data_IF_746870401558
#
_entry.id   IF_746870401558
#
_cell.length_a   1.000
_cell.length_b   1.000
_cell.length_c   1.000
_cell.angle_alpha   90.00
_cell.angle_beta   90.00
_cell.angle_gamma   90.00
#
_symmetry.space_group_name_H-M   'P 1'
#
loop_
_entity.id
_entity.type
_entity.pdbx_description
1 polymer ?
#
# COMPACT_ATOMS: atom_id res chain seq x y z
N UNK A 1 -38.31 -7.79 18.87
CA UNK A 1 -37.94 -7.77 17.40
C UNK A 1 -38.44 -7.32 16.45
N UNK A 2 -39.38 -7.42 15.72
CA UNK A 2 -40.05 -6.26 14.53
C UNK A 2 -40.14 -5.00 14.40
N UNK A 3 -40.48 -4.28 15.85
CA UNK A 3 -40.80 -3.11 16.19
C UNK A 3 -38.84 -2.69 16.31
N UNK A 4 -38.13 -3.15 17.17
CA UNK A 4 -36.84 -2.82 16.62
C UNK A 4 -35.80 -3.05 15.76
N UNK A 5 -36.24 -3.54 14.57
CA UNK A 5 -36.16 -3.56 13.31
C UNK A 5 -36.66 -2.39 12.79
N UNK A 6 -37.91 -1.61 12.81
CA UNK A 6 -38.52 -0.96 12.28
C UNK A 6 -37.50 0.36 11.83
N UNK A 7 -36.37 0.62 13.10
CA UNK A 7 -35.44 1.58 13.06
C UNK A 7 -34.59 1.69 12.67
N UNK A 8 -33.88 -0.12 12.43
CA UNK A 8 -32.78 -0.43 12.46
C UNK A 8 -32.49 -0.46 10.82
N UNK A 9 -33.00 -0.78 10.17
CA UNK A 9 -33.21 -1.44 8.99
C UNK A 9 -32.70 -0.08 7.96
N UNK A 10 -33.71 0.78 8.00
CA UNK A 10 -33.43 2.04 7.25
C UNK A 10 -31.80 2.41 7.53
N UNK A 11 -31.02 2.19 8.56
CA UNK A 11 -29.61 2.84 8.94
C UNK A 11 -28.93 1.68 8.30
N UNK A 12 -29.17 0.31 8.17
CA UNK A 12 -28.54 -0.72 7.63
C UNK A 12 -28.18 -0.74 6.54
N UNK A 13 -29.97 -0.23 5.76
CA UNK A 13 -29.70 -0.30 4.24
C UNK A 13 -28.85 1.15 3.68
N UNK A 14 -29.37 2.00 4.21
CA UNK A 14 -28.37 3.56 4.26
C UNK A 14 -26.57 3.32 4.03
N UNK A 15 -26.32 2.87 5.08
CA UNK A 15 -24.78 2.28 5.55
C UNK A 15 -24.28 1.68 4.32
N UNK A 16 -24.96 0.57 4.07
CA UNK A 16 -24.49 0.14 2.78
C UNK A 16 -24.67 0.13 1.52
N UNK A 17 -25.30 0.75 1.45
CA UNK A 17 -25.19 1.76 0.10
C UNK A 17 -24.54 2.44 0.03
N UNK A 18 -24.01 3.76 1.00
CA UNK A 18 -22.94 4.38 1.28
C UNK A 18 -22.05 3.77 1.06
N UNK A 19 -21.33 2.28 1.51
CA UNK A 19 -20.26 1.92 1.85
C UNK A 19 -20.02 1.48 -0.10
N UNK A 20 -20.92 0.71 -0.31
CA UNK A 20 -20.64 0.08 -1.98
C UNK A 20 -20.93 1.59 -2.84
N UNK A 21 -21.39 2.68 -2.78
CA UNK A 21 -20.69 3.96 -3.27
C UNK A 21 -19.50 4.18 -3.12
N UNK A 22 -18.71 3.94 -2.16
CA UNK A 22 -17.61 4.33 -1.87
C UNK A 22 -16.54 3.47 -2.85
N UNK A 23 -16.48 2.32 -3.01
CA UNK A 23 -16.09 1.10 -3.74
C UNK A 23 -16.21 0.90 -4.83
N UNK A 24 -17.37 0.81 -5.40
CA UNK A 24 -17.90 0.92 -7.04
C UNK A 24 -16.75 1.34 -7.99
N UNK A 25 -16.92 3.28 -7.36
CA UNK A 25 -16.11 4.28 -8.14
C UNK A 25 -14.39 3.56 -7.99
N UNK A 26 -13.85 3.28 -7.46
CA UNK A 26 -12.48 2.40 -6.89
C UNK A 26 -12.01 1.37 -8.05
N UNK A 27 -13.47 0.56 -8.47
CA UNK A 27 -12.75 -0.26 -9.65
C UNK A 27 -12.64 0.21 -10.53
N UNK A 28 -12.77 0.92 -11.15
CA UNK A 28 -12.79 2.00 -12.11
C UNK A 28 -11.28 2.26 -12.44
N UNK A 29 -10.39 2.58 -11.51
CA UNK A 29 -8.98 3.08 -11.45
C UNK A 29 -8.33 1.94 -12.79
N UNK A 30 -7.66 2.70 -13.44
CA UNK A 30 -7.36 2.50 -14.29
C UNK A 30 -5.06 2.04 -14.03
N UNK A 31 -4.61 1.40 -14.76
CA UNK A 31 -3.24 0.90 -14.29
C UNK A 31 -2.83 -0.33 -13.36
N UNK A 32 -1.59 -0.65 -13.13
CA UNK A 32 -0.93 -1.69 -12.01
C UNK A 32 -1.98 -1.75 -11.05
N UNK A 33 -2.14 -0.17 -10.02
CA UNK A 33 -2.60 -0.12 -9.01
C UNK A 33 -4.33 -0.83 -8.73
N UNK A 34 -5.03 -0.42 -10.70
CA UNK A 34 -6.47 -0.81 -10.84
C UNK A 34 -7.00 -2.24 -10.66
N UNK A 35 -5.79 -3.65 -10.89
CA UNK A 35 -6.06 -4.33 -10.66
C UNK A 35 -6.02 -4.40 -9.36
N UNK A 36 -5.44 -4.03 -8.59
CA UNK A 36 -5.47 -4.40 -6.64
C UNK A 36 -6.64 -3.66 -6.58
N UNK A 37 -7.17 -2.58 -6.75
CA UNK A 37 -8.28 -2.16 -6.90
C UNK A 37 -9.59 -2.53 -6.98
N UNK A 38 -9.54 -2.82 -8.16
CA UNK A 38 -10.56 -3.64 -8.22
C UNK A 38 -10.82 -4.96 -7.91
N UNK A 39 -9.65 -6.09 -7.54
CA UNK A 39 -10.44 -7.38 -6.95
C UNK A 39 -10.58 -7.01 -5.29
N UNK A 40 -9.53 -5.87 -4.80
CA UNK A 40 -10.38 -5.60 -3.58
C UNK A 40 -11.68 -4.89 -3.36
N UNK A 41 -12.09 -3.63 -4.22
CA UNK A 41 -13.38 -3.26 -4.27
C UNK A 41 -14.39 -3.63 -4.72
N UNK A 42 -14.35 -4.53 -5.70
CA UNK A 42 -15.39 -6.02 -5.61
C UNK A 42 -15.73 -6.92 -4.88
N UNK A 43 -14.37 -7.23 -3.92
CA UNK A 43 -14.80 -7.90 -2.89
C UNK A 43 -15.46 -7.89 -1.60
N UNK A 44 -15.12 -6.12 -1.20
CA UNK A 44 -15.36 -5.77 -0.66
C UNK A 44 -16.91 -5.25 -0.99
N UNK A 45 -17.12 -5.16 -1.96
CA UNK A 45 -18.72 -4.60 -2.22
C UNK A 45 -19.76 -5.69 -2.14
N UNK A 46 -19.25 -7.04 -2.36
CA UNK A 46 -19.95 -8.24 -2.28
C UNK A 46 -20.06 -8.74 -0.53
N UNK A 47 -18.76 -8.37 0.16
CA UNK A 47 -18.80 -8.93 1.57
C UNK A 47 -20.13 -7.48 1.92
N UNK A 48 -20.20 -6.63 1.87
CA UNK A 48 -20.75 -5.58 2.40
C UNK A 48 -22.45 -6.20 2.25
N UNK A 49 -22.32 -6.00 0.82
CA UNK A 49 -24.09 -7.03 0.54
C UNK A 49 -24.14 -7.75 0.84
N UNK A 50 -23.63 -9.11 1.36
CA UNK A 50 -23.69 -10.68 1.96
C UNK A 50 -24.27 -10.12 3.75
N UNK A 51 -23.23 -9.20 4.33
CA UNK A 51 -22.99 -8.58 5.59
C UNK A 51 -24.41 -7.88 5.84
N UNK A 52 -25.30 -7.01 5.12
CA UNK A 52 -26.23 -6.45 4.90
C UNK A 52 -27.60 -7.43 4.80
N UNK A 53 -27.73 -8.26 4.27
CA UNK A 53 -28.48 -9.59 3.93
C UNK A 53 -28.63 -10.37 5.12
N UNK A 54 -27.44 -10.58 5.62
CA UNK A 54 -27.11 -11.29 6.62
C UNK A 54 -27.83 -10.63 8.10
N UNK A 55 -27.35 -9.05 8.31
CA UNK A 55 -27.90 -8.24 9.30
C UNK A 55 -29.42 -8.22 8.97
N UNK A 56 -30.18 -8.13 8.31
CA UNK A 56 -31.42 -8.28 7.86
C UNK A 56 -32.58 -9.16 7.96
N UNK A 57 -31.43 -10.52 7.97
CA UNK A 57 -32.62 -11.88 7.78
C UNK A 57 -32.62 -12.51 8.96
N UNK A 58 -31.06 -13.10 8.84
CA UNK A 58 -30.54 -13.47 10.26
C UNK A 58 -30.43 -12.56 11.13
N UNK A 59 -29.65 -12.04 11.93
CA UNK A 59 -29.61 -11.23 12.80
C UNK A 59 -30.98 -11.69 13.58
N UNK A 60 -32.22 -10.99 12.66
CA UNK A 60 -33.53 -10.93 13.39
C UNK A 60 -34.56 -12.26 13.92
N UNK A 61 -33.83 -13.06 13.18
CA UNK A 61 -33.98 -14.46 13.12
C UNK A 61 -33.35 -15.14 14.31
N UNK A 62 -32.13 -15.10 14.49
CA UNK A 62 -31.56 -15.72 15.72
C UNK A 62 -32.16 -14.98 17.20
N UNK A 63 -32.17 -13.32 17.03
CA UNK A 63 -32.61 -12.69 18.17
C UNK A 63 -34.15 -13.34 18.97
N UNK A 64 -34.92 -14.05 17.42
CA UNK A 64 -36.15 -14.48 18.36
C UNK A 64 -35.65 -16.13 18.30
N UNK A 65 -34.94 -16.60 18.07
CA UNK A 65 -34.69 -18.16 18.98
C UNK A 65 -34.17 -18.01 20.08
N UNK A 66 -32.99 -16.83 19.82
CA UNK A 66 -32.36 -16.71 21.00
C UNK A 66 -32.68 -16.23 22.45
N UNK A 67 -33.14 -15.14 22.11
CA UNK A 67 -33.56 -14.33 23.49
C UNK A 67 -34.45 -15.16 24.17
N UNK A 68 -34.60 -14.97 25.68
CA UNK A 68 -35.50 -15.55 26.24
C UNK A 68 -36.35 -14.22 26.81
N UNK A 69 -37.96 -14.43 26.67
CA UNK A 69 -38.45 -13.33 27.36
C UNK A 69 -37.83 -12.88 28.81
N UNK A 70 -37.97 -11.36 29.39
CA UNK A 70 -37.13 -10.72 30.68
C UNK A 70 -37.96 -11.25 31.68
N UNK A 71 -39.00 -11.66 31.78
CA UNK A 71 -39.70 -12.28 32.61
C UNK A 71 -39.39 -13.30 33.58
N UNK A 72 -38.61 -14.13 32.60
CA UNK A 72 -37.74 -15.16 33.27
C UNK A 72 -36.72 -15.30 33.81
N UNK A 73 -35.95 -14.71 34.34
CA UNK A 73 -34.24 -14.18 33.76
C UNK A 73 -34.17 -13.78 35.72
N UNK A 74 -35.57 -13.51 36.13
CA UNK A 74 -35.11 -13.35 38.03
C UNK A 74 -34.15 -15.20 38.39
N UNK A 75 -32.82 -15.15 38.45
CA UNK A 75 -31.83 -15.87 38.09
C UNK A 75 -31.20 -15.59 39.31
N UNK A 76 -31.27 -16.00 40.85
CA UNK A 76 -29.83 -15.51 41.60
C UNK A 76 -28.76 -16.34 41.26
N UNK A 77 -27.23 -15.48 40.82
CA UNK A 77 -26.19 -15.77 40.49
C UNK A 77 -25.63 -14.59 39.38
N UNK A 78 -24.72 -15.25 38.95
CA UNK A 78 -23.44 -14.60 37.91
C UNK A 78 -24.05 -14.61 36.87
N UNK A 79 -25.69 -14.48 36.66
CA UNK A 79 -25.73 -14.15 35.31
C UNK A 79 -26.74 -12.74 35.71
N UNK A 80 -27.38 -12.63 36.67
CA UNK A 80 -27.76 -11.64 37.44
C UNK A 80 -26.76 -10.43 37.17
N UNK A 81 -25.89 -10.78 38.14
CA UNK A 81 -24.71 -9.59 38.52
C UNK A 81 -24.18 -9.25 37.34
N UNK A 82 -23.63 -10.15 36.31
CA UNK A 82 -23.41 -9.57 34.70
C UNK A 82 -24.48 -8.77 34.13
N UNK A 83 -26.33 -9.40 34.52
CA UNK A 83 -27.02 -8.23 33.84
C UNK A 83 -26.95 -7.17 34.78
N UNK A 84 -26.57 -6.88 36.04
CA UNK A 84 -26.45 -5.86 36.73
C UNK A 84 -25.57 -4.98 36.26
N UNK A 85 -24.31 -5.54 36.28
CA UNK A 85 -22.49 -4.31 35.85
C UNK A 85 -23.04 -3.85 34.55
N UNK A 86 -23.49 -4.71 33.30
CA UNK A 86 -23.84 -4.47 31.80
C UNK A 86 -24.53 -3.00 32.12
N UNK A 87 -26.00 -3.56 32.86
CA UNK A 87 -27.39 -2.16 32.75
C UNK A 87 -26.15 -1.20 33.66
N UNK A 88 -25.67 -0.96 34.36
CA UNK A 88 -24.95 -0.08 35.38
C UNK A 88 -24.14 0.34 34.16
N UNK A 89 -23.49 -0.41 33.62
CA UNK A 89 -22.53 0.62 32.68
C UNK A 89 -22.80 1.20 31.17
N UNK A 90 -24.16 0.36 30.82
CA UNK A 90 -24.65 1.39 29.92
C UNK A 90 -25.28 2.15 30.30
N UNK A 91 -26.09 2.28 31.26
CA UNK A 91 -26.53 3.32 32.13
C UNK A 91 -25.60 4.81 32.40
N UNK A 92 -24.70 4.54 32.50
CA UNK A 92 -23.39 5.18 32.81
C UNK A 92 -22.86 6.10 31.78
N UNK A 93 -22.51 5.27 30.46
CA UNK A 93 -22.00 5.26 29.04
C UNK A 93 -23.48 6.28 28.41
N UNK A 94 -24.50 5.63 28.49
CA UNK A 94 -25.40 6.72 27.62
C UNK A 94 -25.93 7.97 28.40
N UNK A 95 -25.73 8.28 29.82
CA UNK A 95 -25.92 9.42 30.08
C UNK A 95 -24.61 10.26 29.89
N UNK A 96 -23.43 10.02 30.03
CA UNK A 96 -22.32 10.65 29.71
C UNK A 96 -22.34 10.96 28.54
N UNK A 97 -23.00 10.61 27.22
CA UNK A 97 -22.89 10.36 25.80
C UNK A 97 -24.23 11.54 25.88
N UNK A 98 -25.33 11.26 26.06
CA UNK A 98 -26.55 12.29 26.40
C UNK A 98 -25.85 13.60 26.87
N UNK A 99 -25.00 13.66 27.89
CA UNK A 99 -24.45 15.03 28.65
C UNK A 99 -23.17 15.97 27.25
N UNK A 100 -22.64 14.77 26.79
CA UNK A 100 -22.10 15.17 25.75
C UNK A 100 -22.35 15.92 24.22
N UNK A 101 -23.15 15.34 23.98
CA UNK A 101 -24.41 15.65 23.01
C UNK A 101 -24.71 16.97 23.34
N UNK A 102 -25.38 17.01 24.88
CA UNK A 102 -25.97 18.38 25.12
C UNK A 102 -24.72 18.95 25.16
N UNK A 103 -23.72 19.40 25.50
CA UNK A 103 -22.85 20.43 25.69
C UNK A 103 -22.62 20.31 23.75
N UNK A 104 -22.47 19.69 23.18
CA UNK A 104 -22.17 20.37 21.82
C UNK A 104 -23.02 20.69 20.94
N UNK A 105 -24.45 20.60 21.34
CA UNK A 105 -25.48 21.32 20.51
C UNK A 105 -25.70 22.45 21.69
N UNK A 106 -25.65 22.22 22.69
CA UNK A 106 -25.43 24.39 23.38
C UNK A 106 -24.48 24.87 23.17
N UNK A 107 -22.96 24.63 22.35
CA UNK A 107 -21.64 25.24 22.64
C UNK A 107 -21.61 24.90 20.96
N UNK A 108 -22.47 25.37 19.62
CA UNK A 108 -22.19 25.69 18.16
C UNK A 108 -21.02 25.64 17.85
N UNK A 109 -20.10 27.01 18.72
CA UNK A 109 -18.52 27.20 18.40
C UNK A 109 -18.16 26.23 19.12
N UNK A 110 -17.98 25.02 19.49
CA UNK A 110 -17.12 23.99 20.16
C UNK A 110 -16.89 22.79 18.71
N UNK A 111 -18.43 22.53 18.25
CA UNK A 111 -18.15 22.01 16.79
C UNK A 111 -17.66 22.71 15.76
N UNK A 112 -18.21 23.72 15.70
CA UNK A 112 -16.94 24.54 14.61
C UNK A 112 -15.77 24.77 14.76
N UNK A 113 -15.13 24.89 15.67
CA UNK A 113 -13.53 24.87 16.19
C UNK A 113 -13.04 23.30 15.79
N UNK A 114 -14.38 22.68 16.68
CA UNK A 114 -13.73 20.59 16.36
C UNK A 114 -13.41 20.60 15.27
N UNK A 115 -13.85 21.09 14.02
CA UNK A 115 -14.47 20.34 12.64
C UNK A 115 -13.18 21.58 12.16
N UNK A 116 -12.88 22.72 12.30
CA UNK A 116 -11.89 23.37 11.58
C UNK A 116 -10.27 22.69 11.74
N UNK A 117 -10.53 22.37 13.35
CA UNK A 117 -8.95 21.81 14.00
C UNK A 117 -9.05 20.61 13.49
N UNK A 118 -10.20 19.20 12.94
CA UNK A 118 -9.84 18.26 12.27
C UNK A 118 -9.30 18.28 11.23
N UNK A 119 -10.07 19.43 10.09
CA UNK A 119 -9.65 19.52 8.29
C UNK A 119 -8.29 20.24 8.80
N UNK A 120 -8.12 20.92 9.67
CA UNK A 120 -6.54 21.26 9.68
C UNK A 120 -5.52 20.50 9.96
N UNK A 121 -5.93 19.27 10.77
CA UNK A 121 -4.87 18.40 10.74
C UNK A 121 -5.00 17.03 9.55
N UNK A 122 -5.92 16.90 9.05
CA UNK A 122 -5.91 16.26 7.86
C UNK A 122 -5.13 16.72 6.81
N UNK A 123 -5.14 18.16 6.78
CA UNK A 123 -4.62 19.14 5.67
C UNK A 123 -3.27 18.99 6.16
N UNK A 124 -3.18 18.83 7.16
CA UNK A 124 -1.33 18.88 7.59
C UNK A 124 -0.66 17.36 7.59
N UNK A 125 -1.35 16.43 7.82
CA UNK A 125 -1.14 15.18 7.72
C UNK A 125 -0.90 14.80 6.51
N UNK A 126 -2.39 15.25 5.17
CA UNK A 126 -1.73 14.83 3.92
C UNK A 126 -0.91 15.64 3.51
N UNK A 127 -0.16 16.77 3.72
CA UNK A 127 0.90 17.11 3.39
C UNK A 127 2.58 16.28 3.55
N UNK A 128 2.24 15.86 5.02
CA UNK A 128 3.38 15.52 5.51
C UNK A 128 3.17 13.98 5.45
N UNK A 129 2.62 13.19 4.64
CA UNK A 129 2.38 11.77 4.68
C UNK A 129 3.15 11.54 3.19
N UNK A 130 3.86 10.86 2.90
CA UNK A 130 4.29 10.66 1.26
C UNK A 130 3.35 9.70 0.99
N UNK A 131 2.94 10.30 -0.49
CA UNK A 131 2.26 9.75 -1.31
C UNK A 131 2.37 8.78 -1.98
N UNK A 132 2.29 7.25 -2.02
CA UNK A 132 2.87 6.38 -2.66
C UNK A 132 1.94 4.91 -2.79
N UNK A 133 1.34 4.03 -3.74
CA UNK A 133 0.83 3.25 -3.84
C UNK A 133 0.99 2.03 -2.51
N UNK A 134 2.72 1.42 -3.16
CA UNK A 134 3.66 0.52 -2.50
C UNK A 134 4.92 1.63 -1.97
N UNK A 135 5.02 2.16 -0.81
CA UNK A 135 6.32 2.36 -0.16
C UNK A 135 7.81 1.97 -0.56
N UNK A 136 8.70 2.88 -1.76
CA UNK A 136 10.32 1.75 -1.75
C UNK A 136 11.12 1.51 -0.42
N UNK A 137 10.71 0.17 -0.56
CA UNK A 137 11.42 -0.34 0.37
C UNK A 137 12.95 -0.84 -0.11
N UNK A 138 13.49 -1.09 1.04
CA UNK A 138 15.01 -1.22 1.15
C UNK A 138 14.98 -3.05 0.73
N UNK A 139 15.13 -3.54 -0.16
CA UNK A 139 15.12 -5.24 -0.65
C UNK A 139 16.70 -5.48 -0.54
N UNK A 140 17.40 -4.62 -0.38
CA UNK A 140 18.92 -4.85 -0.24
C UNK A 140 19.22 -5.47 -2.18
N UNK A 141 18.42 -4.84 -2.89
CA UNK A 141 18.84 -5.89 -4.06
C UNK A 141 18.77 -4.46 -4.59
N UNK A 142 20.19 -4.50 -5.94
CA UNK A 142 19.89 -3.56 -6.84
C UNK A 142 20.08 -4.06 -8.34
N UNK A 143 19.62 -3.26 -9.17
CA UNK A 143 19.91 -3.49 -10.63
C UNK A 143 20.99 -2.76 -11.31
N UNK A 144 21.87 -3.45 -12.05
CA UNK A 144 22.60 -2.37 -13.04
C UNK A 144 22.48 -2.63 -14.22
N UNK A 145 22.10 -1.87 -15.47
CA UNK A 145 22.17 -2.07 -16.83
C UNK A 145 23.28 -1.52 -17.73
N UNK A 146 23.86 -2.05 -18.24
CA UNK A 146 25.22 -1.89 -18.45
C UNK A 146 24.97 -2.01 -20.51
N UNK A 147 25.18 -0.74 -21.32
CA UNK A 147 25.38 -0.43 -22.83
C UNK A 147 26.38 0.13 -23.21
N UNK A 148 27.52 -0.66 -23.56
CA UNK A 148 28.36 0.15 -24.36
C UNK A 148 28.51 0.83 -25.80
N UNK A 149 29.08 0.98 -26.22
CA UNK A 149 28.72 2.21 -27.63
C UNK A 149 28.51 0.88 -28.57
N UNK A 150 27.59 0.81 -29.41
CA UNK A 150 27.08 0.25 -30.77
C UNK A 150 27.75 0.05 -31.71
N UNK A 151 27.61 -1.40 -31.85
CA UNK A 151 28.77 -1.89 -32.54
C UNK A 151 30.17 -3.16 -31.39
N UNK A 152 29.92 -2.57 -30.59
CA UNK A 152 31.10 -3.13 -29.32
C UNK A 152 31.16 -4.63 -29.13
N UNK A 153 32.20 -5.08 -29.25
CA UNK A 153 32.19 -6.74 -29.23
C UNK A 153 31.49 -7.65 -28.16
N UNK A 154 31.12 -8.91 -27.74
CA UNK A 154 30.93 -9.35 -26.64
C UNK A 154 32.30 -9.50 -25.78
N UNK A 155 33.70 -9.33 -26.13
CA UNK A 155 34.86 -9.02 -25.50
C UNK A 155 34.61 -7.91 -24.82
N UNK A 156 35.01 -6.70 -25.68
CA UNK A 156 35.03 -5.52 -25.01
C UNK A 156 33.67 -5.25 -23.74
N UNK A 157 32.38 -5.44 -24.00
CA UNK A 157 31.41 -5.17 -23.02
C UNK A 157 32.29 -5.98 -21.79
N UNK A 158 32.68 -7.14 -21.26
CA UNK A 158 32.80 -8.12 -20.71
C UNK A 158 34.27 -7.21 -19.73
N UNK A 159 35.34 -6.68 -20.85
CA UNK A 159 35.98 -6.34 -20.13
C UNK A 159 35.81 -4.65 -19.32
N UNK A 160 34.79 -4.11 -19.99
CA UNK A 160 34.21 -2.90 -19.56
C UNK A 160 33.23 -3.54 -18.01
N UNK A 161 32.79 -4.95 -17.72
CA UNK A 161 31.92 -5.02 -16.75
C UNK A 161 33.21 -5.64 -15.87
N UNK A 162 34.28 -5.89 -16.05
CA UNK A 162 35.40 -6.26 -15.22
C UNK A 162 36.17 -5.11 -14.35
N UNK A 163 35.92 -4.21 -15.46
CA UNK A 163 35.95 -2.26 -14.62
C UNK A 163 35.24 -1.92 -13.73
N UNK A 164 33.75 -2.25 -14.45
CA UNK A 164 32.77 -1.80 -13.30
C UNK A 164 32.91 -2.52 -11.93
N UNK A 165 33.64 -4.20 -11.97
CA UNK A 165 33.23 -5.19 -10.92
C UNK A 165 34.51 -4.76 -10.09
N UNK A 166 35.32 -4.07 -10.19
CA UNK A 166 36.32 -3.53 -9.65
C UNK A 166 35.95 -2.33 -8.69
N UNK A 167 34.83 -1.46 -9.30
CA UNK A 167 34.96 -0.40 -8.75
C UNK A 167 33.55 -0.91 -7.43
N UNK A 168 32.85 -1.94 -7.76
CA UNK A 168 31.76 -2.34 -6.87
C UNK A 168 32.40 -3.06 -5.77
N UNK A 169 33.35 -3.98 -5.82
CA UNK A 169 34.25 -4.41 -4.76
C UNK A 169 35.20 -3.48 -3.63
N UNK A 170 35.07 -2.07 -4.02
CA UNK A 170 35.39 -1.23 -3.13
C UNK A 170 34.30 -0.60 -2.18
N UNK A 171 32.88 -0.90 -2.68
CA UNK A 171 31.84 -0.82 -2.04
C UNK A 171 31.68 -1.78 -0.45
N UNK A 172 31.99 -1.05 0.36
CA UNK A 172 31.73 -1.88 1.89
C UNK A 172 30.24 -2.31 2.32
N UNK A 173 29.11 -2.03 1.64
CA UNK A 173 28.06 -2.16 1.69
C UNK A 173 27.54 -3.08 0.60
N UNK A 174 28.28 -3.52 -0.28
CA UNK A 174 28.17 -4.69 -1.24
C UNK A 174 28.42 -6.33 -0.93
N UNK A 175 27.40 -7.10 -0.53
CA UNK A 175 27.64 -8.72 -0.28
C UNK A 175 28.26 -9.66 -1.58
N UNK A 176 27.61 -9.37 -2.31
CA UNK A 176 28.18 -10.14 -3.49
C UNK A 176 27.45 -9.27 -5.14
N UNK A 177 27.83 -9.32 -6.10
CA UNK A 177 27.43 -9.43 -7.54
C UNK A 177 27.76 -10.74 -8.53
N UNK A 178 26.51 -10.28 -8.87
CA UNK A 178 26.59 -11.20 -10.44
C UNK A 178 26.46 -10.70 -11.54
N UNK A 179 27.49 -10.44 -12.93
CA UNK A 179 27.88 -9.93 -14.31
C UNK A 179 27.26 -10.65 -15.39
N UNK A 180 26.51 -10.67 -16.19
CA UNK A 180 26.00 -11.08 -17.49
C UNK A 180 26.36 -10.40 -18.38
N UNK A 181 27.14 -10.78 -19.26
CA UNK A 181 27.31 -9.56 -20.87
C UNK A 181 26.76 -10.73 -21.91
N UNK A 182 26.20 -9.81 -23.06
CA UNK A 182 25.53 -9.86 -24.16
C UNK A 182 23.86 -9.84 -23.72
N UNK A 183 23.87 -9.07 -22.62
CA UNK A 183 22.18 -9.08 -22.49
C UNK A 183 21.67 -8.32 -21.40
N UNK A 184 20.98 -7.05 -21.90
CA UNK A 184 20.48 -5.77 -20.78
C UNK A 184 19.21 -6.29 -20.03
N UNK A 185 19.14 -5.98 -18.63
CA UNK A 185 17.68 -6.44 -18.35
C UNK A 185 16.75 -4.80 -19.29
N UNK A 186 17.11 -3.77 -19.80
CA UNK A 186 16.21 -3.16 -20.03
C UNK A 186 16.96 -2.66 -21.84
N UNK A 187 17.89 -2.53 -21.90
CA UNK A 187 18.35 -2.49 -23.02
C UNK A 187 18.17 -3.59 -24.16
N UNK A 188 18.11 -4.38 -23.86
CA UNK A 188 17.88 -4.93 -24.69
C UNK A 188 18.71 -6.82 -24.91
N UNK A 189 18.74 -7.36 -25.93
CA UNK A 189 19.59 -8.30 -26.23
C UNK A 189 21.06 -8.15 -27.25
N UNK A 190 22.13 -8.52 -27.18
CA UNK A 190 23.09 -8.10 -28.19
C UNK A 190 24.10 -8.04 -27.49
N UNK A 191 25.41 -7.67 -28.35
CA UNK A 191 26.91 -7.86 -27.60
C UNK A 191 27.04 -6.59 -26.85
N UNK A 192 26.74 -5.57 -27.27
CA UNK A 192 27.38 -4.46 -26.59
C UNK A 192 26.47 -4.35 -25.15
N UNK A 193 25.69 -5.03 -25.11
CA UNK A 193 24.88 -5.21 -23.57
C UNK A 193 25.01 -5.97 -22.24
N UNK A 194 25.13 -5.64 -21.30
CA UNK A 194 25.12 -6.59 -19.85
C UNK A 194 24.32 -5.86 -18.89
N UNK A 195 24.38 -7.13 -17.88
CA UNK A 195 23.74 -6.66 -16.51
C UNK A 195 24.16 -6.98 -15.62
N UNK A 196 24.09 -6.46 -14.26
CA UNK A 196 24.53 -6.70 -13.13
C UNK A 196 23.26 -6.76 -11.95
N UNK A 197 23.62 -7.71 -11.24
CA UNK A 197 22.73 -8.16 -9.47
C UNK A 197 23.06 -7.80 -8.61
N UNK A 198 23.50 -7.32 -8.38
CA UNK A 198 23.92 -6.63 -6.80
C UNK A 198 23.26 -6.83 -5.34
N UNK A 199 23.67 -7.81 -5.14
CA UNK A 199 23.38 -7.87 -3.45
C UNK A 199 24.02 -7.10 -2.19
N UNK A 200 23.00 -6.16 -1.35
CA UNK A 200 23.84 -5.88 -0.29
C UNK A 200 23.71 -6.99 0.72
N UNK A 201 24.68 -6.21 2.03
CA UNK A 201 24.36 -6.68 3.31
C UNK A 201 23.48 -6.66 4.14
N UNK A 202 23.17 -7.20 4.80
CA UNK A 202 21.75 -7.40 5.68
C UNK A 202 21.82 -5.96 6.42
N UNK A 203 20.15 -5.73 6.61
CA UNK A 203 20.45 -4.24 7.15
C UNK A 203 21.11 -4.06 8.74
N UNK A 204 21.11 -5.34 9.43
CA UNK A 204 21.98 -5.28 10.63
C UNK A 204 23.27 -4.80 10.39
N UNK A 205 23.74 -5.48 9.58
CA UNK A 205 25.46 -5.13 8.60
C UNK A 205 25.72 -3.77 8.60
N UNK A 206 24.39 -2.76 7.55
CA UNK A 206 24.30 -1.27 7.57
C UNK A 206 23.51 -0.50 8.03
N UNK A 207 23.61 -0.09 9.22
CA UNK A 207 23.08 0.98 9.73
C UNK A 207 22.89 2.09 9.62
N UNK A 208 22.19 3.02 9.25
CA UNK A 208 22.20 4.21 9.34
C UNK A 208 21.32 4.50 7.71
N UNK A 209 21.17 5.78 7.71
CA UNK A 209 20.14 6.15 5.98
C UNK A 209 21.10 6.08 4.85
N UNK A 210 22.62 6.34 5.41
CA UNK A 210 23.84 6.33 4.68
C UNK A 210 24.47 5.15 3.70
N UNK A 211 23.81 4.49 4.56
CA UNK A 211 24.21 2.76 4.34
C UNK A 211 22.55 1.86 3.04
N UNK A 212 21.66 2.86 3.18
CA UNK A 212 20.87 2.65 2.28
C UNK A 212 20.79 2.42 1.03
N UNK A 213 19.96 1.43 0.48
CA UNK A 213 20.01 0.81 -0.92
C UNK A 213 19.89 2.05 -1.92
N UNK A 214 19.39 3.48 -1.45
CA UNK A 214 19.27 4.34 -2.37
C UNK A 214 20.43 5.13 -2.65
N UNK A 215 21.24 5.44 -0.74
CA UNK A 215 22.47 5.77 -1.26
C UNK A 215 23.29 5.13 -1.81
N UNK A 216 23.40 3.86 -1.89
CA UNK A 216 24.45 3.02 -2.66
C UNK A 216 23.93 3.04 -3.78
N UNK A 217 22.78 3.29 -4.52
CA UNK A 217 22.66 3.48 -6.07
C UNK A 217 23.43 4.69 -6.08
N UNK A 218 23.31 6.13 -5.40
CA UNK A 218 23.86 7.21 -5.78
C UNK A 218 25.21 6.77 -5.66
N UNK A 219 26.03 6.44 -4.90
CA UNK A 219 27.71 6.13 -4.65
C UNK A 219 27.67 5.06 -5.72
N UNK A 220 27.19 4.11 -6.38
CA UNK A 220 27.52 3.27 -7.72
C UNK A 220 27.08 4.18 -8.92
N UNK A 221 26.25 5.14 -8.93
CA UNK A 221 26.27 5.78 -10.14
C UNK A 221 27.20 6.77 -10.24
N UNK A 222 27.99 7.87 -8.97
CA UNK A 222 29.03 8.66 -9.24
C UNK A 222 30.13 8.03 -9.79
N UNK A 223 30.92 6.85 -9.21
CA UNK A 223 31.49 6.10 -9.42
C UNK A 223 31.58 6.11 -10.91
N UNK A 224 30.40 4.83 -11.40
CA UNK A 224 30.06 5.08 -12.95
C UNK A 224 30.24 5.76 -13.84
N UNK A 225 30.26 7.08 -13.67
CA UNK A 225 30.29 8.58 -14.29
C UNK A 225 31.65 8.24 -15.23
N UNK A 226 32.35 7.81 -14.07
CA UNK A 226 33.89 7.71 -14.29
C UNK A 226 34.32 7.06 -15.82
N UNK A 227 33.52 5.69 -16.05
CA UNK A 227 34.08 4.93 -17.25
C UNK A 227 33.83 5.52 -17.67
N UNK A 228 34.04 5.48 -19.36
CA UNK A 228 34.10 6.29 -20.48
C UNK A 228 33.45 5.36 -21.29
N UNK A 229 32.88 6.21 -22.15
CA UNK A 229 31.85 4.59 -23.71
C UNK A 229 31.05 4.12 -22.89
N UNK A 230 30.46 3.96 -22.16
CA UNK A 230 29.26 3.09 -21.49
C UNK A 230 28.36 3.93 -20.53
N UNK A 231 27.33 3.11 -20.99
CA UNK A 231 25.76 3.92 -20.43
C UNK A 231 25.91 2.74 -19.06
N UNK A 232 25.92 3.25 -17.75
CA UNK A 232 25.57 2.65 -16.93
C UNK A 232 24.32 3.51 -15.96
N UNK A 233 22.95 2.33 -15.97
CA UNK A 233 21.84 2.42 -15.22
C UNK A 233 21.71 2.04 -14.12
N UNK A 234 22.19 2.23 -12.93
CA UNK A 234 21.97 1.71 -11.31
C UNK A 234 20.27 1.86 -11.25
N UNK A 235 19.79 1.15 -10.44
CA UNK A 235 18.41 1.25 -10.36
C UNK A 235 17.64 0.58 -8.71
N UNK A 236 16.99 0.85 -7.96
CA UNK A 236 16.39 -0.70 -7.29
C UNK A 236 15.22 -1.66 -8.00
N UNK A 237 14.73 -2.60 -8.10
CA UNK A 237 13.90 -3.76 -8.39
C UNK A 237 13.27 -3.07 -8.49
N UNK A 238 12.22 -3.21 -9.11
CA UNK A 238 10.47 -2.76 -8.89
C UNK A 238 9.72 -3.33 -8.02
N UNK A 239 9.03 -3.02 -7.01
CA UNK A 239 8.34 -3.33 -5.91
C UNK A 239 7.08 -4.70 -6.47
N UNK A 240 6.91 -4.49 -7.25
CA UNK A 240 5.93 -4.94 -8.29
C UNK A 240 6.01 -6.21 -9.16
N UNK A 241 7.03 -7.26 -9.54
CA UNK A 241 7.77 -8.25 -10.82
C UNK A 241 6.42 -7.65 -11.89
N UNK A 242 6.85 -7.57 -13.20
CA UNK A 242 6.29 -7.41 -13.83
C UNK A 242 5.15 -5.78 -14.53
N UNK A 243 5.34 -4.87 -12.88
CA UNK A 243 5.10 -3.38 -13.36
C UNK A 243 6.66 -3.00 -13.07
N UNK A 244 6.53 -1.79 -14.14
CA UNK A 244 7.52 -1.03 -13.93
C UNK A 244 8.04 -0.13 -12.49
N UNK A 245 9.57 0.47 -12.31
CA UNK A 245 9.76 0.84 -10.92
C UNK A 245 8.65 2.48 -11.20
N UNK A 246 7.72 2.53 -10.28
CA UNK A 246 6.52 3.61 -10.23
C UNK A 246 7.34 4.91 -10.68
N UNK A 247 8.17 5.27 -10.94
CA UNK A 247 9.11 6.43 -11.29
C UNK A 247 9.29 6.47 -13.14
N UNK A 248 9.17 5.52 -13.97
CA UNK A 248 9.34 5.39 -15.09
C UNK A 248 8.28 5.76 -16.11
N UNK A 249 8.75 6.62 -17.10
CA UNK A 249 7.93 6.80 -17.79
C UNK A 249 8.10 6.14 -19.05
N UNK A 250 7.12 4.97 -19.51
CA UNK A 250 6.87 4.09 -20.59
C UNK A 250 6.69 4.81 -21.89
N UNK A 251 6.91 4.91 -22.97
CA UNK A 251 6.74 5.33 -24.01
C UNK A 251 6.66 4.46 -25.23
N UNK A 252 5.45 4.55 -26.12
CA UNK A 252 5.76 3.27 -27.06
C UNK A 252 6.05 4.48 -28.19
N UNK A 253 7.16 3.96 -28.85
CA UNK A 253 7.20 5.04 -30.34
C UNK A 253 6.76 3.69 -31.46
N UNK A 254 5.77 3.94 -32.23
CA UNK A 254 4.85 3.23 -33.43
C UNK A 254 5.18 3.81 -34.42
N UNK A 255 6.06 3.41 -35.30
CA UNK A 255 6.62 3.93 -37.04
C UNK A 255 4.96 3.78 -38.21
N UNK A 256 4.25 4.61 -38.04
CA UNK A 256 3.39 4.52 -38.96
C UNK A 256 3.36 4.26 -40.51
N UNK A 257 4.44 4.54 -40.73
CA UNK A 257 4.95 4.83 -42.09
C UNK A 257 5.36 3.62 -42.79
N UNK A 258 5.92 2.21 -41.82
CA UNK A 258 6.27 1.09 -42.44
C UNK A 258 7.51 1.11 -43.12
N UNK A 259 8.55 1.64 -42.89
CA UNK A 259 9.70 1.97 -43.95
C UNK A 259 10.21 0.98 -43.12
N UNK A 260 10.28 -0.16 -44.67
CA UNK A 260 11.49 -1.15 -44.77
C UNK A 260 12.58 -0.76 -44.33
#
# INVERSE_FOLDING_TARGET
>A
TRDGMKGITNAIITSSLIFMAVFIPVCFISGPQGAFYTQFGVAMAIAVAISAVNSLTLCPALCVLLMRPEENLSGKGISAFMKKAYNASYYALSEKYKNALFVIFRHRWITGISIICVTVLLVVLMRNTPTGFIPAEDTGVIYQDVAARPGSSLKTTHEIQLEIAKELEQIPQIESYSQVSGNGMTSGQGSPYGYAIIRLKPWEQRPGKENSSAAVITEINKRMSRIKDVRVLTYAPPMIPGYGSGNTIEMYMQDRKGSD
#
